data_IF_853122310974
#
_entry.id   IF_853122310974
#
_cell.length_a   1.000
_cell.length_b   1.000
_cell.length_c   1.000
_cell.angle_alpha   90.00
_cell.angle_beta   90.00
_cell.angle_gamma   90.00
#
_symmetry.space_group_name_H-M   'P 1'
#
loop_
_entity.id
_entity.type
_entity.pdbx_description
1 polymer ?
#
# COMPACT_ATOMS: atom_id res chain seq x y z
N UNK A 1 -32.50 30.61 18.64
CA UNK A 1 -32.81 30.38 17.31
C UNK A 1 -32.31 28.39 17.22
N UNK A 2 -33.33 27.72 16.26
CA UNK A 2 -32.98 26.63 16.38
C UNK A 2 -31.75 26.37 15.26
N UNK A 3 -31.41 25.09 15.12
CA UNK A 3 -30.30 24.17 15.07
C UNK A 3 -30.68 23.99 12.84
N UNK A 4 -29.81 24.76 12.69
CA UNK A 4 -30.30 24.77 10.90
C UNK A 4 -28.90 23.55 10.34
N UNK A 5 -29.18 22.46 9.97
CA UNK A 5 -27.63 21.64 9.64
C UNK A 5 -27.32 22.00 8.27
N UNK A 6 -26.05 22.17 8.33
CA UNK A 6 -25.13 22.74 7.27
C UNK A 6 -24.64 21.08 7.04
N UNK A 7 -24.76 20.94 5.50
CA UNK A 7 -24.19 19.37 5.03
C UNK A 7 -22.85 19.87 5.04
N UNK A 8 -22.25 19.50 6.70
CA UNK A 8 -20.62 19.61 6.19
C UNK A 8 -19.85 18.26 5.99
N UNK A 9 -19.29 18.52 4.59
CA UNK A 9 -18.45 17.31 4.26
C UNK A 9 -17.37 18.03 4.43
N UNK A 10 -16.16 17.13 5.29
CA UNK A 10 -14.67 16.72 5.21
C UNK A 10 -14.24 15.62 4.54
N UNK A 11 -13.01 16.09 3.85
CA UNK A 11 -12.73 14.74 2.68
C UNK A 11 -11.35 15.53 3.57
N UNK A 12 -10.46 13.99 4.31
CA UNK A 12 -9.41 13.96 4.84
C UNK A 12 -8.25 12.92 4.08
N UNK A 13 -7.08 13.24 2.94
CA UNK A 13 -6.53 12.51 2.27
C UNK A 13 -5.52 11.66 3.34
N UNK A 14 -5.36 9.89 3.62
CA UNK A 14 -4.39 9.24 4.70
C UNK A 14 -3.08 9.72 4.06
N UNK A 15 -2.23 9.89 5.13
CA UNK A 15 -0.76 10.21 4.50
C UNK A 15 -0.35 8.80 4.52
N UNK A 16 1.23 8.76 4.07
CA UNK A 16 1.28 7.37 3.83
C UNK A 16 2.47 6.99 4.76
N UNK A 17 2.42 7.90 6.06
CA UNK A 17 3.24 7.33 7.41
C UNK A 17 2.20 6.69 8.35
N UNK A 18 0.43 6.76 7.49
CA UNK A 18 -0.35 5.81 8.90
C UNK A 18 -0.09 4.58 8.44
N UNK A 19 0.29 3.89 9.60
CA UNK A 19 0.54 2.05 9.57
C UNK A 19 -1.01 1.95 9.64
N UNK A 20 -0.57 0.09 9.01
CA UNK A 20 -1.82 -0.58 8.56
C UNK A 20 -2.49 -0.98 10.10
N UNK A 21 -3.00 -0.70 10.40
CA UNK A 21 -4.04 -0.99 11.64
C UNK A 21 -5.71 -0.57 10.91
N UNK A 22 -6.50 -0.72 12.54
CA UNK A 22 -7.81 -0.67 12.48
C UNK A 22 -8.09 0.82 13.20
N UNK A 23 -8.94 1.72 12.35
CA UNK A 23 -9.34 3.63 12.86
C UNK A 23 -11.37 3.60 12.91
N UNK A 24 -10.86 4.51 13.93
CA UNK A 24 -12.75 5.25 13.98
C UNK A 24 -12.17 6.59 14.01
N UNK A 25 -13.19 7.40 13.55
CA UNK A 25 -13.21 8.37 13.08
C UNK A 25 -14.22 9.14 14.65
N UNK A 26 -13.59 10.47 15.02
CA UNK A 26 -13.41 11.08 15.99
C UNK A 26 -14.06 12.50 15.81
N UNK A 27 -15.15 13.26 15.72
CA UNK A 27 -15.01 14.56 15.51
C UNK A 27 -15.60 15.53 16.67
N UNK A 28 -15.11 16.53 17.03
CA UNK A 28 -15.28 17.46 18.33
C UNK A 28 -15.53 18.56 17.62
N UNK A 29 -17.12 19.06 18.96
CA UNK A 29 -17.34 20.19 19.10
C UNK A 29 -16.78 21.46 19.89
N UNK A 30 -16.44 22.79 19.56
CA UNK A 30 -15.80 23.30 20.18
C UNK A 30 -16.79 24.64 20.28
N UNK A 31 -16.70 25.43 21.49
CA UNK A 31 -17.18 26.70 21.94
C UNK A 31 -16.53 27.55 21.56
N UNK A 32 -16.94 28.75 21.96
CA UNK A 32 -16.18 30.35 21.59
C UNK A 32 -14.79 30.78 22.07
N UNK A 33 -14.31 29.56 23.39
CA UNK A 33 -13.40 30.27 24.10
C UNK A 33 -12.53 28.73 23.49
N UNK A 34 -12.98 27.60 22.20
CA UNK A 34 -11.96 26.87 22.23
C UNK A 34 -11.82 25.48 22.92
N UNK A 35 -13.11 25.61 23.97
CA UNK A 35 -12.97 24.43 24.95
C UNK A 35 -14.10 23.07 24.22
N UNK A 36 -13.48 21.91 24.34
CA UNK A 36 -14.60 21.22 23.60
C UNK A 36 -16.00 20.98 24.66
N UNK A 37 -16.49 20.86 24.12
CA UNK A 37 -18.02 21.04 24.77
C UNK A 37 -18.34 19.50 24.60
N UNK A 38 -18.63 18.73 23.30
CA UNK A 38 -18.92 17.83 22.49
C UNK A 38 -18.02 17.13 21.86
N UNK A 39 -18.47 15.85 21.68
CA UNK A 39 -17.53 14.47 20.32
C UNK A 39 -18.60 13.73 20.09
N UNK A 40 -18.38 13.58 18.69
CA UNK A 40 -18.99 12.20 18.14
C UNK A 40 -18.59 11.13 17.79
N UNK A 41 -18.84 10.05 17.74
CA UNK A 41 -17.10 8.88 17.26
C UNK A 41 -18.53 8.08 16.04
N UNK A 42 -17.43 7.42 15.40
CA UNK A 42 -18.57 6.43 14.36
C UNK A 42 -18.35 4.71 14.88
N UNK A 43 -17.50 4.48 15.92
CA UNK A 43 -17.65 3.49 16.46
C UNK A 43 -18.34 3.47 18.28
N UNK A 44 -19.22 2.46 18.76
CA UNK A 44 -19.55 2.33 19.63
C UNK A 44 -18.70 2.09 21.04
N UNK A 45 -19.35 2.10 22.34
CA UNK A 45 -18.29 2.31 23.34
C UNK A 45 -17.52 1.29 23.44
N UNK A 46 -17.54 -0.32 23.31
CA UNK A 46 -16.71 -1.29 23.17
C UNK A 46 -15.27 -1.84 21.91
N UNK A 47 -15.83 -0.44 21.05
CA UNK A 47 -14.82 -0.33 19.44
C UNK A 47 -15.12 -1.25 19.04
N UNK A 48 -16.33 -1.97 18.57
CA UNK A 48 -16.27 -3.16 18.22
C UNK A 48 -17.31 -3.18 16.77
N UNK A 49 -17.79 -1.49 16.37
CA UNK A 49 -18.82 -1.67 15.31
C UNK A 49 -18.13 -0.28 14.56
N UNK A 50 -18.50 -0.25 12.87
CA UNK A 50 -18.30 1.15 12.20
C UNK A 50 -16.29 1.35 12.56
N UNK A 51 -15.73 0.78 12.14
CA UNK A 51 -14.48 0.68 12.11
C UNK A 51 -13.64 0.25 10.49
N UNK A 52 -12.84 1.27 10.60
CA UNK A 52 -12.24 1.53 9.00
C UNK A 52 -10.48 0.51 9.42
N UNK A 53 -10.60 -0.57 8.52
CA UNK A 53 -9.17 -1.08 8.00
C UNK A 53 -8.55 0.12 6.89
N UNK A 54 -7.10 0.56 7.40
CA UNK A 54 -6.64 1.38 7.17
C UNK A 54 -5.17 0.11 6.76
N UNK A 55 -4.83 0.20 5.52
CA UNK A 55 -3.64 -0.63 4.99
C UNK A 55 -2.52 0.43 4.76
N UNK A 56 -1.29 0.63 5.31
CA UNK A 56 -0.25 1.12 5.12
C UNK A 56 0.03 1.00 3.64
N UNK A 57 0.99 1.94 2.67
CA UNK A 57 1.59 2.37 2.09
C UNK A 57 3.10 1.85 2.30
N UNK A 58 3.21 -0.15 2.28
CA UNK A 58 4.38 -0.20 2.45
C UNK A 58 5.11 -0.74 1.04
N UNK A 59 6.91 -0.26 1.18
CA UNK A 59 7.36 -0.38 -0.25
C UNK A 59 7.41 -2.06 -1.04
N UNK A 60 6.73 -2.81 0.16
CA UNK A 60 6.79 -4.02 -0.98
C UNK A 60 5.34 -4.37 -1.67
N UNK A 61 4.98 -3.68 -2.71
CA UNK A 61 3.73 -3.55 -3.63
C UNK A 61 3.89 -5.39 -4.26
N UNK A 62 3.07 -5.96 -4.27
CA UNK A 62 3.07 -7.68 -5.03
C UNK A 62 3.46 -7.36 -6.71
N UNK A 63 3.28 -6.24 -7.02
CA UNK A 63 3.84 -5.95 -8.61
C UNK A 63 5.74 -6.33 -8.31
N UNK A 64 6.22 -5.60 -7.43
CA UNK A 64 7.46 -6.17 -6.91
C UNK A 64 8.35 -7.12 -7.00
N UNK A 65 6.77 -8.37 -6.01
CA UNK A 65 7.37 -9.63 -6.18
C UNK A 65 6.88 -10.22 -7.37
N UNK A 66 6.13 -9.81 -8.12
CA UNK A 66 6.15 -10.41 -9.61
C UNK A 66 7.24 -9.86 -10.31
N UNK A 67 7.55 -8.60 -10.48
CA UNK A 67 9.08 -8.09 -11.25
C UNK A 67 9.96 -9.04 -10.83
N UNK A 68 10.15 -9.13 -9.82
CA UNK A 68 11.46 -9.54 -9.43
C UNK A 68 11.51 -11.10 -9.85
N UNK A 69 10.40 -12.24 -9.88
CA UNK A 69 9.89 -13.68 -10.23
C UNK A 69 10.69 -13.28 -11.37
N UNK A 70 10.13 -12.46 -12.17
CA UNK A 70 10.34 -12.51 -13.94
C UNK A 70 11.60 -12.41 -14.81
N UNK A 71 11.97 -11.02 -13.73
CA UNK A 71 13.56 -11.06 -14.03
C UNK A 71 15.08 -12.04 -13.13
N UNK A 72 14.63 -12.79 -12.02
CA UNK A 72 14.96 -13.57 -11.53
C UNK A 72 15.52 -14.91 -12.98
N UNK A 73 14.21 -15.81 -13.04
CA UNK A 73 13.93 -16.56 -14.00
C UNK A 73 14.72 -16.30 -15.75
N UNK A 74 14.07 -15.15 -16.03
CA UNK A 74 15.31 -14.27 -17.61
C UNK A 74 16.43 -14.49 -17.26
N UNK A 75 17.07 -13.85 -15.87
CA UNK A 75 18.30 -14.20 -16.01
C UNK A 75 18.90 -15.72 -16.01
N UNK A 76 18.37 -16.65 -15.73
CA UNK A 76 18.75 -18.07 -15.40
C UNK A 76 18.89 -18.60 -17.03
N UNK A 77 17.45 -18.32 -17.73
CA UNK A 77 17.69 -18.84 -18.83
C UNK A 77 17.80 -18.00 -19.93
N UNK A 78 18.53 -17.03 -19.76
CA UNK A 78 19.95 -16.03 -20.34
C UNK A 78 21.06 -16.63 -20.52
N UNK A 79 21.41 -16.74 -19.07
CA UNK A 79 22.85 -17.47 -18.93
C UNK A 79 23.28 -18.59 -18.98
N UNK A 80 21.95 -20.21 -18.87
CA UNK A 80 22.03 -20.96 -19.78
C UNK A 80 21.99 -20.81 -21.05
N UNK A 81 21.30 -20.17 -21.95
CA UNK A 81 21.15 -20.15 -23.16
C UNK A 81 22.76 -19.61 -23.56
N UNK A 82 23.19 -18.65 -23.43
CA UNK A 82 24.33 -18.18 -23.69
C UNK A 82 25.65 -19.22 -23.67
N UNK A 83 25.34 -19.74 -22.49
CA UNK A 83 26.73 -20.90 -21.87
C UNK A 83 26.32 -22.58 -23.35
N UNK A 84 24.98 -22.79 -23.83
CA UNK A 84 24.73 -23.61 -24.78
C UNK A 84 24.96 -23.06 -26.07
N UNK A 85 24.97 -21.99 -26.50
CA UNK A 85 25.50 -21.33 -27.18
C UNK A 85 26.99 -21.14 -27.80
N UNK A 86 28.06 -20.73 -26.61
CA UNK A 86 28.83 -21.00 -26.52
C UNK A 86 29.58 -22.35 -27.08
N UNK A 87 29.23 -22.83 -25.72
CA UNK A 87 29.27 -24.39 -25.97
C UNK A 87 29.54 -25.03 -27.47
N UNK A 88 28.15 -24.57 -28.30
CA UNK A 88 28.03 -24.70 -29.53
C UNK A 88 28.92 -24.19 -30.78
N UNK A 89 29.35 -23.05 -30.46
CA UNK A 89 30.59 -21.95 -31.28
C UNK A 89 31.87 -22.75 -31.14
N UNK A 90 32.03 -23.15 -29.68
CA UNK A 90 33.62 -23.78 -29.63
C UNK A 90 33.84 -25.31 -30.12
N UNK A 91 33.07 -26.06 -30.19
CA UNK A 91 32.73 -27.14 -31.46
C UNK A 91 32.72 -26.99 -32.24
N UNK A 92 32.12 -26.05 -33.25
CA UNK A 92 32.11 -25.60 -34.43
C UNK A 92 33.42 -25.36 -34.93
N UNK A 93 34.29 -24.33 -34.22
CA UNK A 93 35.19 -23.65 -34.51
C UNK A 93 37.01 -24.73 -33.81
N UNK A 94 36.54 -25.84 -33.20
CA UNK A 94 37.37 -26.64 -33.42
C UNK A 94 37.60 -28.13 -34.69
N UNK A 95 36.08 -28.04 -35.48
CA UNK A 95 35.77 -29.11 -36.02
C UNK A 95 36.41 -28.35 -37.69
N UNK A 96 36.44 -26.63 -37.71
CA UNK A 96 37.04 -25.81 -39.03
C UNK A 96 38.83 -25.93 -38.64
N UNK A 97 39.49 -26.21 -37.80
CA UNK A 97 40.81 -25.63 -37.58
C UNK A 97 41.49 -27.46 -38.17
#
# INVERSE_FOLDING_TARGET
>A
MPYKPSNNNFTWTIHKDVPTATYFIRAYVYDSTGEVVAYGQTTDTHKKTNLFKITAITGRHITIDVCAACFSIFSIISLVGFYFVEKRKAVKISQRK
#
